data_IF_932459779850
#
_entry.id   IF_932459779850
#
_cell.length_a   1.000
_cell.length_b   1.000
_cell.length_c   1.000
_cell.angle_alpha   90.00
_cell.angle_beta   90.00
_cell.angle_gamma   90.00
#
_symmetry.space_group_name_H-M   'P 1'
#
loop_
_entity.id
_entity.type
_entity.pdbx_description
1 polymer ?
#
# COMPACT_ATOMS: atom_id res chain seq x y z
N UNK A 1 -4.50 -23.50 -8.72
CA UNK A 1 -4.04 -24.38 -7.06
C UNK A 1 -2.76 -23.78 -6.50
N UNK A 2 -1.65 -24.10 -7.77
CA UNK A 2 -0.82 -23.74 -6.82
C UNK A 2 -0.61 -22.07 -6.24
N UNK A 3 -1.05 -21.17 -7.30
CA UNK A 3 -1.29 -19.48 -7.45
C UNK A 3 -2.20 -19.13 -6.11
N UNK A 4 -3.19 -19.96 -6.08
CA UNK A 4 -4.35 -19.33 -5.38
C UNK A 4 -3.79 -19.51 -3.41
N UNK A 5 -3.23 -20.75 -3.36
CA UNK A 5 -2.31 -21.14 -1.80
C UNK A 5 -1.19 -20.04 -2.06
N UNK A 6 -0.43 -20.12 -2.74
CA UNK A 6 0.99 -19.00 -2.62
C UNK A 6 0.83 -17.72 -2.19
N UNK A 7 -0.39 -17.06 -2.86
CA UNK A 7 -0.49 -15.28 -2.61
C UNK A 7 -1.28 -15.34 -1.76
N UNK A 8 -2.14 -16.24 -0.91
CA UNK A 8 -1.95 -15.53 0.62
C UNK A 8 -1.29 -15.80 1.74
N UNK A 9 -0.80 -16.85 1.25
CA UNK A 9 0.61 -17.68 1.95
C UNK A 9 1.72 -16.38 2.24
N UNK A 10 2.07 -16.32 0.76
CA UNK A 10 3.09 -15.03 0.68
C UNK A 10 2.82 -13.84 1.45
N UNK A 11 1.59 -13.36 1.13
CA UNK A 11 0.80 -12.02 1.58
C UNK A 11 0.97 -12.19 3.61
N UNK A 12 0.28 -13.23 3.55
CA UNK A 12 0.63 -13.71 5.54
C UNK A 12 1.93 -13.37 6.08
N UNK A 13 2.58 -14.28 5.13
CA UNK A 13 4.35 -14.05 6.12
C UNK A 13 4.88 -12.50 5.42
N UNK A 14 4.60 -11.61 4.47
CA UNK A 14 5.11 -10.23 4.64
C UNK A 14 4.07 -9.56 5.12
N UNK A 15 2.83 -9.46 5.73
CA UNK A 15 2.24 -8.93 7.20
C UNK A 15 2.68 -9.47 8.28
N UNK A 16 2.92 -10.37 8.53
CA UNK A 16 3.88 -11.36 9.76
C UNK A 16 5.50 -10.31 9.55
N UNK A 17 6.04 -10.57 8.81
CA UNK A 17 7.19 -9.92 8.91
C UNK A 17 7.56 -8.80 9.32
N UNK A 18 6.07 -7.43 8.86
CA UNK A 18 5.37 -6.09 9.18
C UNK A 18 5.61 -6.36 10.78
N UNK A 19 4.79 -7.13 10.77
CA UNK A 19 4.70 -7.60 12.73
C UNK A 19 6.03 -7.34 13.60
N UNK A 20 6.82 -8.20 13.22
CA UNK A 20 8.17 -8.35 13.67
C UNK A 20 8.97 -7.18 13.93
N UNK A 21 8.95 -6.41 12.74
CA UNK A 21 9.14 -4.72 13.07
C UNK A 21 8.91 -3.71 13.97
N UNK A 22 6.99 -4.34 14.11
CA UNK A 22 6.71 -3.28 15.19
C UNK A 22 6.98 -3.17 16.58
N UNK A 23 7.02 -2.17 17.02
CA UNK A 23 7.19 -2.39 18.82
C UNK A 23 6.12 -1.46 19.06
N UNK A 24 5.87 -1.76 20.67
CA UNK A 24 4.82 -0.78 21.30
C UNK A 24 5.14 0.56 21.13
N UNK A 25 6.34 0.82 21.41
CA UNK A 25 6.80 2.23 21.68
C UNK A 25 6.98 3.15 20.18
N UNK A 26 6.73 2.03 18.77
CA UNK A 26 6.33 3.03 17.59
C UNK A 26 4.83 3.87 18.42
N UNK A 27 3.81 3.39 18.99
CA UNK A 27 2.73 4.01 19.11
C UNK A 27 2.57 5.27 20.06
N UNK A 28 3.94 4.90 20.50
CA UNK A 28 4.30 6.47 21.88
C UNK A 28 3.87 8.01 20.46
N UNK A 29 4.94 7.56 19.48
CA UNK A 29 5.15 8.58 18.44
C UNK A 29 3.87 9.10 17.96
N UNK A 30 2.74 8.48 17.87
CA UNK A 30 1.59 8.47 17.41
C UNK A 30 0.99 10.20 18.54
N UNK A 31 1.30 9.42 19.51
CA UNK A 31 0.75 10.81 20.76
C UNK A 31 1.80 11.45 21.23
N UNK A 32 2.87 11.45 20.23
CA UNK A 32 3.86 12.52 20.02
C UNK A 32 3.73 13.81 19.45
N UNK A 33 3.58 13.39 18.09
CA UNK A 33 3.27 13.80 17.45
C UNK A 33 2.04 13.72 16.20
N UNK A 34 0.79 14.06 16.94
CA UNK A 34 -0.40 13.48 16.10
C UNK A 34 -0.98 14.44 14.80
N UNK A 35 -0.32 15.70 14.80
CA UNK A 35 -0.58 16.40 13.57
C UNK A 35 -0.20 15.17 12.76
N UNK A 36 1.42 15.23 12.12
CA UNK A 36 1.90 14.79 11.22
C UNK A 36 1.41 13.68 11.14
N UNK A 37 0.89 12.47 12.24
CA UNK A 37 0.24 11.52 12.06
C UNK A 37 -1.43 11.46 11.56
N UNK A 38 -2.01 12.65 11.83
CA UNK A 38 -3.13 12.43 11.46
C UNK A 38 -2.95 12.93 10.37
N UNK A 39 -2.17 13.82 9.30
CA UNK A 39 -1.86 13.94 7.91
C UNK A 39 -1.30 12.67 7.15
N UNK A 40 -0.70 12.03 7.79
CA UNK A 40 -0.47 10.87 7.41
C UNK A 40 -1.73 9.70 6.55
N UNK A 41 -2.36 10.11 8.29
CA UNK A 41 -3.63 9.12 7.64
C UNK A 41 -4.62 9.48 6.85
N UNK A 42 -4.83 10.84 7.05
CA UNK A 42 -5.83 11.56 6.43
C UNK A 42 -5.51 11.34 5.10
N UNK A 43 -4.21 11.60 4.52
CA UNK A 43 -3.74 11.13 2.84
C UNK A 43 -3.81 10.13 2.36
N UNK A 44 -3.51 8.96 3.14
CA UNK A 44 -3.77 7.84 2.31
C UNK A 44 -5.33 7.19 2.88
N UNK A 45 -6.05 7.89 3.72
CA UNK A 45 -7.48 7.11 3.54
C UNK A 45 -8.43 7.73 3.36
N UNK A 46 -8.23 9.15 2.78
CA UNK A 46 -9.22 10.09 2.81
C UNK A 46 -9.10 10.54 0.93
N UNK A 47 -7.50 11.38 1.15
CA UNK A 47 -7.01 12.22 -0.13
C UNK A 47 -6.55 11.02 -1.38
N UNK A 48 -6.00 10.32 -0.90
CA UNK A 48 -5.78 8.84 -1.80
C UNK A 48 -6.63 8.28 -2.65
N UNK A 49 -8.11 7.85 -1.86
CA UNK A 49 -8.94 7.03 -2.17
C UNK A 49 -9.46 8.08 -3.41
N UNK A 50 -9.85 9.88 -3.14
CA UNK A 50 -10.58 10.98 -3.85
C UNK A 50 -9.84 10.83 -4.73
N UNK A 51 -8.79 11.63 -4.43
CA UNK A 51 -7.67 11.61 -6.40
C UNK A 51 -7.17 10.11 -6.98
N UNK A 52 -7.89 9.05 -6.84
CA UNK A 52 -7.92 8.29 -7.39
C UNK A 52 -8.85 8.02 -7.87
N UNK A 53 -10.19 8.11 -7.25
CA UNK A 53 -11.76 8.15 -8.01
C UNK A 53 -11.46 9.16 -8.92
N UNK A 54 -10.86 10.60 -9.15
CA UNK A 54 -11.34 11.64 -9.59
C UNK A 54 -10.25 10.81 -11.05
N UNK A 55 -8.83 10.40 -10.71
CA UNK A 55 -8.13 10.43 -12.08
C UNK A 55 -8.82 8.78 -12.72
N UNK A 56 -9.65 8.23 -11.96
CA UNK A 56 -10.42 6.97 -12.73
C UNK A 56 -11.56 7.40 -13.94
N UNK A 57 -11.80 8.87 -13.42
CA UNK A 57 -13.07 9.63 -14.24
C UNK A 57 -12.49 9.89 -15.10
N UNK A 58 -11.19 10.94 -14.44
CA UNK A 58 -11.05 11.82 -16.16
C UNK A 58 -10.30 11.09 -16.93
N UNK A 59 -9.30 10.10 -16.74
CA UNK A 59 -8.39 9.40 -17.85
C UNK A 59 -9.51 7.64 -18.29
N UNK A 60 -11.05 7.93 -17.98
CA UNK A 60 -12.19 6.86 -18.71
C UNK A 60 -11.50 5.54 -18.33
N UNK A 61 -11.28 4.98 -17.03
CA UNK A 61 -10.72 3.68 -16.89
C UNK A 61 -11.55 3.01 -17.44
N UNK A 62 -11.70 1.54 -17.49
CA UNK A 62 -12.64 0.63 -17.83
C UNK A 62 -13.41 0.14 -16.67
N UNK A 63 -14.04 -0.24 -16.40
CA UNK A 63 -14.73 -0.88 -15.25
C UNK A 63 -14.20 -1.82 -14.17
N UNK A 64 -13.88 -2.69 -14.83
CA UNK A 64 -12.99 -3.66 -13.62
C UNK A 64 -11.38 -2.75 -13.23
N UNK A 65 -10.86 -2.31 -14.20
CA UNK A 65 -9.55 -1.23 -13.89
C UNK A 65 -9.87 -0.39 -13.12
N UNK A 66 -10.91 0.55 -13.11
CA UNK A 66 -11.24 1.55 -12.22
C UNK A 66 -11.49 0.92 -10.81
N UNK A 67 -12.50 -0.49 -10.28
CA UNK A 67 -12.58 -0.81 -9.15
C UNK A 67 -10.73 -1.74 -8.77
N UNK A 68 -10.43 -2.03 -9.75
CA UNK A 68 -8.50 -2.21 -9.12
C UNK A 68 -8.04 -1.73 -8.13
N UNK A 69 -8.25 -0.17 -9.19
CA UNK A 69 -6.95 0.94 -8.83
C UNK A 69 -7.87 1.49 -7.48
N UNK A 70 -9.54 1.52 -7.54
CA UNK A 70 -9.79 1.43 -5.97
C UNK A 70 -9.37 0.84 -4.44
N UNK A 71 -8.93 -0.81 -5.39
CA UNK A 71 -9.16 -1.62 -4.02
C UNK A 71 -7.78 -1.36 -3.54
N UNK A 72 -6.95 -0.82 -4.63
CA UNK A 72 -5.19 -0.37 -4.24
C UNK A 72 -5.20 1.04 -3.65
N UNK A 73 -5.95 2.16 -3.81
CA UNK A 73 -5.90 3.39 -2.79
C UNK A 73 -6.20 3.44 -1.69
N UNK A 74 -6.89 2.04 -1.52
CA UNK A 74 -7.30 1.67 0.31
C UNK A 74 -6.30 0.53 0.61
N UNK A 75 -5.21 -0.04 0.63
CA UNK A 75 -4.19 -0.40 0.93
C UNK A 75 -3.61 0.47 1.71
N UNK A 76 -3.07 -0.41 2.82
CA UNK A 76 -1.92 0.05 3.92
C UNK A 76 -0.75 0.27 2.72
N UNK A 77 0.27 0.93 3.69
CA UNK A 77 1.65 1.12 3.24
C UNK A 77 2.09 -0.09 3.40
N UNK A 78 3.85 -0.60 3.60
CA UNK A 78 3.91 -1.70 3.23
C UNK A 78 5.60 -1.53 3.67
N UNK A 79 5.98 -2.86 4.32
CA UNK A 79 7.68 -3.42 4.38
C UNK A 79 8.47 -2.24 3.56
N UNK A 80 8.51 -2.38 2.23
CA UNK A 80 9.23 -1.48 1.11
C UNK A 80 8.93 0.18 1.42
N UNK A 81 8.01 0.61 2.13
CA UNK A 81 7.64 2.09 2.41
C UNK A 81 8.38 2.35 3.56
N UNK A 82 8.75 1.38 4.69
CA UNK A 82 9.73 1.60 5.68
C UNK A 82 11.04 1.61 5.39
N UNK A 83 11.25 0.97 4.28
CA UNK A 83 12.86 0.86 3.83
C UNK A 83 13.44 2.41 3.22
N UNK A 84 12.40 2.44 2.20
CA UNK A 84 11.93 3.89 1.53
C UNK A 84 12.25 5.19 2.46
N UNK A 85 11.47 4.80 3.02
CA UNK A 85 11.66 6.25 4.64
C UNK A 85 13.07 5.85 5.23
N UNK A 86 13.29 5.19 5.76
CA UNK A 86 14.79 4.96 6.37
C UNK A 86 16.03 5.84 5.46
N UNK A 87 16.05 4.85 4.09
CA UNK A 87 17.22 5.51 3.41
C UNK A 87 17.35 6.58 2.38
N UNK A 88 15.60 7.18 2.80
CA UNK A 88 15.28 8.58 2.20
C UNK A 88 15.20 9.64 3.54
N UNK A 89 16.15 9.09 4.80
CA UNK A 89 16.55 10.24 6.22
C UNK A 89 15.28 10.90 6.68
N UNK A 90 14.12 9.98 6.40
CA UNK A 90 12.44 10.51 6.85
C UNK A 90 12.60 9.85 8.50
N UNK A 91 11.38 10.53 8.88
CA UNK A 91 10.77 9.74 10.40
C UNK A 91 10.76 8.39 10.33
N UNK A 92 11.35 7.03 10.14
CA UNK A 92 10.80 5.49 10.13
C UNK A 92 9.79 5.02 11.28
N UNK A 93 9.78 5.92 12.34
CA UNK A 93 8.99 5.35 13.79
C UNK A 93 7.57 5.95 13.00
N UNK A 94 7.62 7.12 12.28
CA UNK A 94 6.24 7.75 11.59
C UNK A 94 5.54 6.36 10.56
N UNK A 95 6.70 6.01 9.73
CA UNK A 95 6.24 5.53 8.44
C UNK A 95 5.77 4.16 9.17
N UNK A 96 6.09 3.78 10.47
CA UNK A 96 6.07 2.30 10.71
C UNK A 96 4.34 2.16 11.81
N UNK A 97 4.44 3.46 12.18
CA UNK A 97 3.25 3.78 12.89
C UNK A 97 2.07 3.72 11.95
N UNK A 98 2.15 4.87 11.04
CA UNK A 98 1.01 5.27 9.90
C UNK A 98 1.03 3.70 9.20
N UNK A 99 1.88 3.01 8.76
CA UNK A 99 1.65 1.99 8.10
C UNK A 99 0.78 0.66 9.16
N UNK A 100 1.17 -0.02 10.16
CA UNK A 100 0.30 -0.85 11.26
C UNK A 100 -1.13 -0.02 11.20
N UNK A 101 -1.30 0.95 11.99
CA UNK A 101 -2.68 1.66 12.27
C UNK A 101 -3.33 1.90 11.07
N UNK A 102 -3.19 1.91 9.82
CA UNK A 102 -3.57 1.90 8.23
C UNK A 102 -4.17 0.77 7.58
N UNK A 103 -2.84 -0.62 8.38
CA UNK A 103 -3.22 -1.86 8.12
C UNK A 103 -4.69 -1.97 8.93
N UNK A 104 -4.37 -2.02 10.23
CA UNK A 104 -5.90 -2.25 11.52
C UNK A 104 -7.07 -1.96 10.51
N UNK A 105 -6.88 0.18 10.52
CA UNK A 105 -8.15 0.39 9.87
C UNK A 105 -8.46 0.14 8.39
N UNK A 106 -7.47 -0.46 7.45
CA UNK A 106 -7.99 -1.20 6.83
C UNK A 106 -8.68 -2.33 6.16
N UNK A 107 -8.84 -2.77 6.74
CA UNK A 107 -9.70 -3.92 7.63
C UNK A 107 -11.42 -3.98 7.37
N UNK A 108 -11.81 -1.99 7.75
CA UNK A 108 -13.08 -1.79 7.76
C UNK A 108 -13.17 -0.95 6.33
N UNK A 109 -12.65 0.00 5.76
CA UNK A 109 -12.34 0.63 5.05
C UNK A 109 -12.29 0.28 3.97
N UNK A 110 -11.13 -0.76 3.33
CA UNK A 110 -11.07 -1.27 2.16
C UNK A 110 -12.55 -2.11 1.92
N UNK A 111 -12.95 -2.58 2.39
CA UNK A 111 -14.62 -3.64 2.28
C UNK A 111 -15.58 -2.37 1.55
N UNK A 112 -15.53 -1.44 2.39
CA UNK A 112 -16.83 -0.94 2.47
C UNK A 112 -16.55 0.20 1.11
N UNK A 113 -14.54 0.52 0.82
CA UNK A 113 -14.77 1.27 -0.71
C UNK A 113 -14.83 0.50 -1.96
N UNK A 114 -14.63 -0.74 -1.81
CA UNK A 114 -14.82 -1.94 -2.62
C UNK A 114 -16.28 -1.61 -2.87
N UNK A 115 -17.06 -2.16 -2.01
CA UNK A 115 -18.63 -2.38 -2.23
C UNK A 115 -19.23 -0.82 -2.70
N UNK A 116 -18.50 0.33 -2.67
CA UNK A 116 -18.88 1.48 -3.41
C UNK A 116 -18.57 1.19 -4.84
N UNK A 117 -17.06 1.04 -4.96
CA UNK A 117 -16.75 1.44 -6.14
C UNK A 117 -17.06 0.49 -7.02
N UNK A 118 -17.79 -1.27 -6.28
CA UNK A 118 -18.34 -2.16 -7.05
C UNK A 118 -19.63 -1.89 -7.96
N UNK A 119 -20.54 -0.98 -7.23
CA UNK A 119 -22.23 -0.72 -6.95
C UNK A 119 -21.97 0.92 -8.45
N UNK A 120 -20.72 1.37 -7.93
CA UNK A 120 -20.34 2.69 -9.00
C UNK A 120 -20.19 2.33 -10.74
N UNK A 121 -18.96 1.56 -10.58
CA UNK A 121 -18.41 1.24 -11.93
C UNK A 121 -18.67 0.11 -12.75
N UNK A 122 -19.40 -0.97 -11.78
CA UNK A 122 -19.40 -1.84 -11.95
C UNK A 122 -20.81 -2.74 -12.04
N UNK A 123 -21.60 -1.78 -12.27
CA UNK A 123 -23.61 -1.60 -11.87
C UNK A 123 -24.24 -3.15 -12.66
N UNK A 124 -23.78 -3.54 -14.09
CA UNK A 124 -24.83 -4.72 -14.25
C UNK A 124 -23.57 -6.03 -13.84
N UNK A 125 -22.50 -5.99 -14.00
CA UNK A 125 -21.98 -7.10 -13.68
C UNK A 125 -20.37 -7.60 -12.38
N UNK A 126 -21.78 -6.53 -11.27
CA UNK A 126 -20.41 -6.70 -9.86
C UNK A 126 -20.51 -7.94 -9.38
N UNK A 127 -19.96 -8.86 -9.05
CA UNK A 127 -20.28 -9.40 -8.22
C UNK A 127 -20.81 -9.62 -7.05
N UNK A 128 -21.63 -10.68 -6.37
CA UNK A 128 -22.27 -10.51 -4.91
C UNK A 128 -20.88 -10.41 -3.96
N UNK A 129 -20.44 -9.30 -3.42
CA UNK A 129 -19.71 -9.25 -2.06
C UNK A 129 -20.26 -9.48 -0.92
N UNK A 130 -20.06 -10.17 -0.28
CA UNK A 130 -20.32 -10.16 1.36
C UNK A 130 -19.32 -9.48 1.99
N UNK A 131 -19.95 -7.54 2.25
CA UNK A 131 -18.99 -6.92 2.79
C UNK A 131 -18.13 -7.50 4.29
N UNK A 132 -18.99 -8.05 4.94
CA UNK A 132 -18.60 -8.99 6.37
C UNK A 132 -17.33 -9.68 6.23
N UNK A 133 -17.89 -10.78 5.32
CA UNK A 133 -17.02 -11.62 5.16
C UNK A 133 -15.67 -11.04 4.54
N UNK A 134 -15.47 -10.27 3.45
CA UNK A 134 -14.43 -9.80 2.83
C UNK A 134 -13.36 -8.73 3.93
N UNK A 135 -14.09 -7.78 4.89
CA UNK A 135 -13.73 -7.55 6.29
C UNK A 135 -12.95 -8.84 7.30
N UNK A 136 -13.78 -9.85 7.43
CA UNK A 136 -13.15 -11.06 8.58
C UNK A 136 -11.92 -11.66 7.32
N UNK A 137 -12.04 -11.58 5.94
CA UNK A 137 -10.90 -12.06 4.77
C UNK A 137 -9.71 -11.46 5.43
N UNK A 138 -10.11 -10.03 5.27
CA UNK A 138 -9.12 -8.70 5.21
C UNK A 138 -8.23 -9.18 6.59
N UNK A 139 -8.65 -8.97 7.81
CA UNK A 139 -8.37 -9.55 9.21
C UNK A 139 -7.19 -10.87 9.32
N UNK A 140 -7.89 -11.91 8.72
CA UNK A 140 -7.36 -12.84 8.94
C UNK A 140 -5.84 -13.12 8.01
N UNK A 141 -5.62 -12.29 6.70
CA UNK A 141 -4.61 -11.90 5.78
C UNK A 141 -3.76 -11.10 6.40
N UNK A 142 -4.20 -10.01 6.93
CA UNK A 142 -3.39 -8.59 6.69
C UNK A 142 -3.65 -8.09 8.93
N UNK A 143 -4.09 -7.69 9.25
CA UNK A 143 -4.28 -7.62 10.82
C UNK A 143 -3.51 -8.62 11.70
N UNK A 144 -4.15 -9.90 11.35
CA UNK A 144 -3.98 -10.81 12.33
C UNK A 144 -2.91 -11.42 12.97
N UNK A 145 -1.60 -11.52 11.10
CA UNK A 145 -0.43 -11.36 10.89
C UNK A 145 0.70 -10.40 11.66
N UNK A 146 -0.08 -9.07 11.65
CA UNK A 146 0.99 -8.33 12.07
C UNK A 146 1.07 -8.31 13.32
N UNK A 147 -0.47 -8.40 14.11
CA UNK A 147 -0.78 -8.52 15.56
C UNK A 147 0.02 -9.54 16.42
N UNK A 148 0.21 -10.97 15.45
CA UNK A 148 1.27 -11.72 15.86
C UNK A 148 2.67 -11.41 15.60
N UNK A 149 3.19 -10.95 14.63
CA UNK A 149 4.03 -10.57 14.50
C UNK A 149 5.12 -9.41 15.50
N UNK A 150 4.09 -8.62 16.02
CA UNK A 150 3.84 -7.79 17.08
C UNK A 150 4.45 -8.24 18.53
N UNK A 151 3.39 -9.14 18.60
CA UNK A 151 3.00 -9.99 19.83
C UNK A 151 4.69 -10.64 20.12
N UNK A 152 5.21 -11.22 19.28
CA UNK A 152 6.31 -12.17 18.95
C UNK A 152 7.75 -10.99 18.90
N UNK A 153 7.85 -9.92 18.39
CA UNK A 153 8.50 -8.94 18.75
C UNK A 153 8.58 -8.29 20.21
N UNK A 154 7.49 -7.81 20.80
CA UNK A 154 7.31 -7.71 22.23
C UNK A 154 7.80 -8.62 22.93
N UNK A 155 7.37 -10.08 23.28
CA UNK A 155 7.95 -10.89 24.07
C UNK A 155 9.22 -11.43 23.64
N UNK A 156 9.54 -11.51 22.90
CA UNK A 156 10.62 -12.37 22.49
C UNK A 156 12.18 -11.20 21.33
N UNK A 157 12.20 -10.14 21.64
CA UNK A 157 13.26 -9.15 21.09
C UNK A 157 14.09 -9.53 20.63
N UNK A 158 15.00 -10.07 21.15
CA UNK A 158 16.70 -11.03 20.52
C UNK A 158 16.12 -11.93 19.64
N UNK A 159 15.28 -12.47 19.45
CA UNK A 159 14.68 -13.17 18.26
C UNK A 159 14.55 -12.20 17.29
N UNK A 160 13.32 -11.30 17.33
CA UNK A 160 12.77 -10.77 16.45
C UNK A 160 13.77 -9.61 16.22
N UNK A 161 14.69 -9.05 16.66
CA UNK A 161 15.71 -8.71 16.34
C UNK A 161 16.89 -8.92 15.07
N UNK A 162 17.12 -10.34 15.20
CA UNK A 162 18.10 -11.42 14.73
C UNK A 162 17.18 -11.84 12.92
N UNK A 163 16.29 -12.30 13.19
CA UNK A 163 15.10 -12.56 12.42
C UNK A 163 14.73 -11.59 11.54
N UNK A 164 14.41 -10.30 11.65
CA UNK A 164 13.78 -9.38 11.29
C UNK A 164 14.51 -9.14 9.62
N UNK A 165 15.85 -8.97 9.61
CA UNK A 165 16.62 -8.74 8.11
C UNK A 165 16.73 -9.67 7.13
N UNK A 166 16.34 -10.80 7.83
CA UNK A 166 16.08 -11.96 6.81
C UNK A 166 14.55 -12.59 6.42
N UNK A 167 13.61 -12.30 7.44
CA UNK A 167 12.03 -12.01 7.08
C UNK A 167 11.99 -10.87 5.65
N UNK A 168 12.71 -9.74 6.08
CA UNK A 168 12.30 -8.95 5.19
C UNK A 168 12.87 -9.16 3.88
N UNK A 169 14.17 -9.63 3.56
CA UNK A 169 14.46 -10.32 2.53
C UNK A 169 13.57 -11.14 1.62
N UNK A 170 13.35 -12.11 2.45
CA UNK A 170 11.80 -12.93 2.32
C UNK A 170 10.70 -12.43 1.65
N UNK A 171 10.22 -11.30 2.52
CA UNK A 171 9.38 -10.53 2.46
C UNK A 171 9.19 -9.56 0.80
N UNK A 172 10.41 -8.95 0.70
CA UNK A 172 10.72 -7.87 -0.83
C UNK A 172 10.83 -9.14 -1.66
N UNK A 173 11.36 -10.44 -1.77
CA UNK A 173 11.65 -11.20 -2.63
C UNK A 173 10.06 -11.95 -3.13
N UNK A 174 9.37 -12.01 -2.21
CA UNK A 174 7.86 -12.57 -1.96
C UNK A 174 7.25 -11.38 -3.21
N UNK A 175 7.22 -10.28 -2.54
CA UNK A 175 6.56 -8.99 -3.24
C UNK A 175 6.93 -8.94 -4.95
N UNK A 176 7.87 -9.08 -5.11
CA UNK A 176 8.56 -8.96 -6.16
C UNK A 176 7.86 -9.94 -7.29
N UNK A 177 8.03 -11.84 -6.84
CA UNK A 177 7.42 -12.53 -7.22
C UNK A 177 5.78 -12.35 -7.65
N UNK A 178 5.39 -12.06 -6.43
CA UNK A 178 3.71 -11.66 -6.64
C UNK A 178 3.36 -10.08 -7.84
N UNK A 179 4.00 -9.67 -7.87
CA UNK A 179 4.00 -8.26 -8.61
C UNK A 179 3.92 -9.16 -9.92
N UNK A 180 5.48 -9.52 -10.52
CA UNK A 180 5.64 -9.86 -11.56
C UNK A 180 4.22 -10.92 -12.37
N UNK A 181 4.37 -12.13 -11.22
CA UNK A 181 3.12 -12.84 -11.36
C UNK A 181 1.87 -12.56 -12.08
N UNK A 182 1.61 -11.10 -11.27
CA UNK A 182 0.14 -10.30 -11.04
C UNK A 182 -0.15 -9.87 -12.70
N UNK A 183 1.25 -9.28 -13.20
CA UNK A 183 1.37 -8.44 -14.51
C UNK A 183 1.54 -9.48 -15.56
N UNK A 184 2.26 -10.95 -15.41
CA UNK A 184 2.81 -11.91 -16.18
C UNK A 184 1.02 -12.31 -16.87
N UNK A 185 0.43 -12.43 -16.03
CA UNK A 185 -1.21 -13.30 -15.65
C UNK A 185 -2.37 -12.47 -16.53
N UNK A 186 -2.10 -11.34 -16.82
CA UNK A 186 -2.63 -10.44 -17.16
C UNK A 186 -2.09 -9.54 -18.21
N UNK A 187 -1.01 -10.20 -18.80
CA UNK A 187 -0.23 -9.16 -19.90
C UNK A 187 -0.74 -8.70 -21.02
N UNK A 188 -2.04 -9.49 -21.68
CA UNK A 188 -2.70 -9.10 -22.79
C UNK A 188 -3.48 -8.25 -22.44
N UNK A 189 -3.91 -7.76 -21.25
CA UNK A 189 -4.61 -6.97 -20.73
C UNK A 189 -4.46 -5.86 -20.53
N UNK A 190 -2.86 -5.77 -19.59
CA UNK A 190 -2.05 -4.72 -19.27
C UNK A 190 -2.20 -4.30 -20.70
N UNK A 191 -1.08 -4.57 -21.95
CA UNK A 191 -0.81 -4.03 -23.36
C UNK A 191 -1.48 -2.98 -23.67
N UNK A 192 -2.89 -4.16 -23.79
CA UNK A 192 -4.46 -3.37 -24.50
C UNK A 192 -5.23 -1.88 -23.56
N UNK A 193 -4.70 -2.29 -22.62
CA UNK A 193 -5.14 -0.76 -21.24
C UNK A 193 -3.65 -0.14 -21.07
N UNK A 194 -2.48 -0.17 -21.25
CA UNK A 194 -1.38 0.46 -20.91
C UNK A 194 -1.30 2.19 -21.27
N UNK A 195 -1.93 2.65 -22.47
CA UNK A 195 -2.31 4.03 -23.05
C UNK A 195 -3.06 4.73 -21.82
N UNK A 196 -4.11 4.06 -21.22
CA UNK A 196 -5.07 4.58 -19.99
C UNK A 196 -4.59 4.34 -18.98
N UNK A 197 -4.16 2.94 -18.82
CA UNK A 197 -3.53 2.69 -16.95
C UNK A 197 -2.47 3.67 -16.55
N UNK A 198 -1.55 3.57 -17.45
CA UNK A 198 0.02 3.82 -17.28
C UNK A 198 -0.12 5.27 -16.89
N UNK A 199 -0.45 6.40 -17.85
CA UNK A 199 -0.68 7.57 -17.66
C UNK A 199 -1.61 7.94 -16.18
N UNK A 200 -2.33 7.10 -15.73
CA UNK A 200 -3.35 7.42 -15.01
C UNK A 200 -2.85 7.45 -13.19
N UNK A 201 -1.72 5.92 -13.57
CA UNK A 201 -1.05 5.85 -12.68
C UNK A 201 0.30 6.44 -11.76
N UNK A 202 0.84 6.96 -13.11
CA UNK A 202 2.17 7.78 -13.13
C UNK A 202 1.64 9.78 -12.34
N UNK A 203 -0.15 9.73 -12.98
CA UNK A 203 -0.39 10.65 -12.03
C UNK A 203 -0.30 10.74 -11.26
N UNK A 204 -1.31 9.47 -10.50
CA UNK A 204 -1.72 9.32 -9.58
C UNK A 204 -0.32 9.57 -8.20
N UNK A 205 0.50 8.88 -8.70
CA UNK A 205 1.62 8.71 -7.80
C UNK A 205 2.47 9.98 -7.40
N UNK A 206 2.25 11.11 -8.50
CA UNK A 206 2.93 12.14 -8.69
C UNK A 206 2.60 13.19 -7.81
N UNK A 207 0.82 13.36 -8.04
CA UNK A 207 -0.07 13.91 -7.43
C UNK A 207 0.02 13.14 -5.68
N UNK A 208 0.25 12.56 -5.38
CA UNK A 208 0.16 11.74 -3.63
C UNK A 208 1.60 11.86 -3.19
N UNK A 209 2.74 11.86 -4.25
CA UNK A 209 3.96 12.53 -3.83
C UNK A 209 3.81 13.96 -3.04
N UNK A 210 3.29 14.70 -4.45
CA UNK A 210 3.13 15.97 -3.83
C UNK A 210 2.53 16.66 -3.07
N UNK A 211 1.28 15.87 -2.81
CA UNK A 211 0.23 16.44 -1.86
C UNK A 211 1.03 15.46 -0.46
N UNK A 212 1.60 14.39 -0.29
CA UNK A 212 2.06 14.00 1.12
C UNK A 212 3.53 14.76 1.46
N UNK A 213 4.12 15.20 0.76
CA UNK A 213 5.41 16.21 0.81
C UNK A 213 4.90 17.39 1.19
N UNK A 214 3.83 18.08 0.52
CA UNK A 214 3.68 19.89 0.28
C UNK A 214 2.44 20.02 1.80
N UNK A 215 1.28 18.66 2.04
CA UNK A 215 0.31 18.77 2.84
C UNK A 215 0.94 19.22 4.24
N UNK A 216 1.89 18.69 4.92
CA UNK A 216 2.70 19.12 5.98
C UNK A 216 3.42 19.62 6.17
N UNK A 217 3.69 20.42 5.09
CA UNK A 217 4.54 21.64 5.54
C UNK A 217 3.57 22.81 5.73
N UNK A 218 2.60 22.88 5.06
CA UNK A 218 1.61 23.76 5.43
C UNK A 218 1.06 24.20 6.97
N UNK A 219 1.28 23.06 7.63
CA UNK A 219 1.33 23.23 9.48
C UNK A 219 3.01 23.01 9.77
N UNK A 220 3.89 23.60 9.57
CA UNK A 220 5.22 23.37 9.64
C UNK A 220 5.71 22.44 10.39
N UNK A 221 5.10 21.40 9.87
CA UNK A 221 6.00 19.88 10.48
C UNK A 221 7.34 20.00 9.48
N UNK A 222 8.22 19.06 10.55
CA UNK A 222 9.48 19.36 10.07
C UNK A 222 10.13 18.25 8.42
N UNK A 223 10.84 18.53 7.94
CA UNK A 223 11.49 18.12 6.63
C UNK A 223 11.03 16.58 6.62
N UNK A 224 11.71 15.70 7.56
CA UNK A 224 12.14 14.32 7.34
C UNK A 224 10.35 13.25 8.30
N UNK A 225 9.19 13.98 8.64
CA UNK A 225 7.76 13.63 8.64
C UNK A 225 7.43 13.92 7.48
N UNK A 226 7.63 15.20 6.69
CA UNK A 226 6.95 15.31 5.28
C UNK A 226 7.89 14.16 4.35
N UNK A 227 8.74 13.92 4.64
CA UNK A 227 9.53 13.14 3.88
C UNK A 227 8.68 11.80 3.98
N UNK A 228 8.56 11.21 4.95
CA UNK A 228 7.60 10.07 5.54
C UNK A 228 6.09 10.19 5.36
N UNK A 229 5.35 11.13 5.43
CA UNK A 229 3.78 11.11 5.12
C UNK A 229 4.07 11.15 3.34
N UNK A 230 4.87 11.62 2.27
CA UNK A 230 5.01 11.65 1.12
C UNK A 230 5.19 10.14 0.37
N UNK A 231 6.04 9.51 1.18
CA UNK A 231 6.53 7.91 0.82
C UNK A 231 5.15 7.26 1.06
N UNK A 232 4.53 7.48 2.51
CA UNK A 232 3.19 6.51 2.81
C UNK A 232 2.43 6.82 2.40
N UNK A 233 1.66 8.00 1.43
CA UNK A 233 0.90 8.49 0.63
C UNK A 233 0.74 7.93 -0.91
N UNK A 234 1.88 7.47 -1.13
CA UNK A 234 2.83 7.22 -2.62
C UNK A 234 3.53 5.38 -2.52
N UNK A 235 3.27 5.30 -1.87
CA UNK A 235 4.05 3.82 -1.54
C UNK A 235 2.93 3.31 -1.45
N UNK A 236 1.76 2.09 -1.94
CA UNK A 236 0.89 0.99 -1.37
C UNK A 236 1.49 -0.21 -1.54
N UNK A 237 0.35 -1.22 -0.69
CA UNK A 237 0.74 -2.40 -0.92
C UNK A 237 0.42 -2.87 -1.82
N UNK A 238 0.82 -3.14 -2.77
CA UNK A 238 0.67 -4.03 -4.18
C UNK A 238 -0.26 -5.79 -3.47
N UNK A 239 0.69 -6.25 -2.75
CA UNK A 239 0.58 -7.51 -2.72
C UNK A 239 -0.99 -7.77 -2.01
N UNK A 240 -1.15 -6.72 -1.21
CA UNK A 240 -2.78 -7.00 -0.53
C UNK A 240 -3.80 -6.32 -1.81
N UNK A 241 -3.66 -5.65 -2.85
CA UNK A 241 -4.05 -5.32 -3.51
C UNK A 241 -4.97 -6.32 -5.14
N UNK A 242 -3.45 -6.98 -4.93
CA UNK A 242 -3.25 -8.02 -5.95
C UNK A 242 -3.97 -9.13 -5.49
N UNK A 243 -4.05 -9.57 -3.78
CA UNK A 243 -4.83 -10.48 -2.90
C UNK A 243 -6.01 -10.43 -3.45
N UNK A 244 -6.61 -9.22 -2.89
CA UNK A 244 -7.89 -8.73 -2.35
C UNK A 244 -8.97 -8.53 -3.90
N UNK A 245 -8.43 -8.61 -4.87
CA UNK A 245 -8.92 -8.44 -6.66
C UNK A 245 -8.76 -9.82 -6.78
N UNK A 246 -8.23 -10.80 -6.45
CA UNK A 246 -8.46 -12.27 -6.52
C UNK A 246 -9.28 -12.60 -5.73
N UNK A 247 -9.32 -12.67 -4.81
CA UNK A 247 -10.40 -13.11 -4.16
C UNK A 247 -11.62 -12.81 -4.35
N UNK A 248 -12.32 -11.65 -4.99
CA UNK A 248 -12.96 -10.90 -5.19
C UNK A 248 -13.57 -11.85 -6.59
N UNK A 249 -13.06 -11.86 -7.12
CA UNK A 249 -13.60 -12.45 -8.87
C UNK A 249 -13.72 -14.21 -8.77
N UNK A 250 -13.18 -14.65 -7.53
CA UNK A 250 -12.78 -16.35 -7.01
C UNK A 250 -12.22 -16.78 -8.49
N UNK A 251 -10.85 -15.91 -9.04
CA UNK A 251 -10.47 -16.41 -10.14
C UNK A 251 -9.67 -17.95 -10.05
N UNK A 252 -10.27 -18.67 -10.65
CA UNK A 252 -9.96 -20.25 -10.55
C UNK A 252 -8.44 -19.92 -11.81
N UNK A 253 -8.08 -19.80 -12.34
CA UNK A 253 -7.24 -19.41 -13.49
C UNK A 253 -6.59 -18.26 -13.52
N UNK A 254 -5.44 -18.34 -12.33
CA UNK A 254 -4.56 -17.32 -12.39
C UNK A 254 -4.76 -15.87 -11.83
N UNK A 255 -4.15 -15.01 -11.77
CA UNK A 255 -4.36 -13.93 -10.86
C UNK A 255 -5.23 -12.65 -11.72
N UNK A 256 -6.45 -12.31 -11.15
CA UNK A 256 -7.95 -11.62 -11.49
C UNK A 256 -7.44 -10.27 -12.43
N UNK A 257 -8.07 -10.23 -13.03
CA UNK A 257 -8.08 -8.36 -13.61
C UNK A 257 -7.99 -7.29 -12.53
N UNK A 258 -8.87 -7.61 -11.52
CA UNK A 258 -8.70 -6.53 -10.49
C UNK A 258 -7.67 -6.54 -9.85
N UNK A 259 -6.40 -7.47 -10.02
CA UNK A 259 -5.40 -7.24 -9.15
C UNK A 259 -4.32 -6.40 -10.04
N UNK A 260 -4.65 -6.31 -11.60
CA UNK A 260 -3.92 -5.84 -12.61
C UNK A 260 -3.33 -4.24 -12.26
N UNK A 261 -3.86 -3.39 -11.53
CA UNK A 261 -3.44 -2.23 -11.39
C UNK A 261 -2.98 -2.03 -10.08
N UNK A 262 -3.03 -2.89 -9.18
CA UNK A 262 -2.16 -3.32 -8.08
C UNK A 262 -0.56 -3.91 -8.86
N UNK A 263 -0.48 -4.92 -9.82
CA UNK A 263 0.70 -5.17 -10.49
C UNK A 263 1.54 -4.15 -11.10
N UNK A 264 1.02 -3.20 -11.76
CA UNK A 264 1.90 -2.01 -12.56
C UNK A 264 2.05 -1.13 -11.33
N UNK A 265 1.17 -0.75 -10.35
CA UNK A 265 1.52 0.47 -9.37
C UNK A 265 2.50 -0.03 -8.97
N UNK A 266 2.66 -1.33 -8.23
CA UNK A 266 3.62 -2.18 -7.57
C UNK A 266 5.53 -2.13 -8.17
N UNK A 267 5.60 -1.62 -9.66
CA UNK A 267 6.42 -1.29 -9.94
C UNK A 267 6.60 0.35 -10.53
N UNK A 268 5.94 0.77 -10.75
CA UNK A 268 5.61 2.16 -10.81
C UNK A 268 5.85 3.24 -9.79
N UNK A 269 5.72 2.64 -8.71
CA UNK A 269 5.69 3.84 -7.01
C UNK A 269 6.72 3.60 -7.15
N UNK A 270 8.08 2.41 -7.21
CA UNK A 270 9.61 2.95 -7.28
C UNK A 270 10.15 3.55 -8.11
N UNK A 271 9.56 3.22 -9.20
CA UNK A 271 10.56 4.26 -10.45
C UNK A 271 10.07 5.54 -10.26
N UNK A 272 8.59 6.15 -10.09
CA UNK A 272 9.24 7.50 -9.56
C UNK A 272 9.25 7.40 -7.94
N UNK A 273 8.68 7.35 -6.92
CA UNK A 273 8.85 8.15 -5.97
C UNK A 273 10.75 7.97 -5.39
N UNK A 274 11.30 7.03 -6.14
CA UNK A 274 12.99 6.62 -5.62
C UNK A 274 13.59 7.94 -6.18
N UNK A 275 13.15 8.20 -7.84
CA UNK A 275 14.20 9.79 -8.20
C UNK A 275 13.54 11.02 -7.64
N UNK A 276 12.25 11.48 -7.24
CA UNK A 276 11.75 12.03 -6.54
C UNK A 276 12.58 12.36 -5.14
N UNK A 277 12.55 11.26 -4.19
CA UNK A 277 13.25 11.41 -2.97
C UNK A 277 14.37 11.49 -3.40
N UNK A 278 15.54 10.78 -4.02
CA UNK A 278 16.79 11.31 -4.28
C UNK A 278 17.03 13.11 -4.48
N UNK A 279 16.17 13.43 -5.30
CA UNK A 279 16.03 15.31 -5.92
C UNK A 279 15.86 15.71 -4.33
N UNK A 280 14.97 15.36 -3.47
CA UNK A 280 14.71 16.20 -2.54
C UNK A 280 15.58 15.98 -1.18
N UNK A 281 16.39 14.63 -0.89
CA UNK A 281 17.50 14.65 -0.12
C UNK A 281 18.76 15.77 -1.13
N UNK A 282 18.89 15.36 -2.04
CA UNK A 282 20.07 16.14 -2.75
C UNK A 282 20.07 18.33 -2.58
N UNK A 283 18.33 18.27 -2.83
CA UNK A 283 18.48 19.72 -3.09
C UNK A 283 18.49 20.28 -1.41
N UNK A 284 18.48 19.26 0.00
CA UNK A 284 18.57 19.74 1.16
C UNK A 284 20.18 19.67 1.39
N UNK A 285 21.01 18.87 0.72
CA UNK A 285 22.58 19.08 1.00
C UNK A 285 22.93 20.24 0.23
N UNK A 286 22.70 20.93 -0.97
CA UNK A 286 22.93 21.70 -1.09
C UNK A 286 22.29 23.29 -0.40
N UNK A 287 21.61 23.11 0.17
CA UNK A 287 20.84 23.95 0.88
C UNK A 287 21.66 24.55 2.43
N UNK A 288 22.03 22.93 2.71
CA UNK A 288 23.53 22.91 4.21
C UNK A 288 24.52 23.48 4.09
N UNK A 289 25.06 23.46 2.60
CA UNK A 289 26.59 24.07 2.41
C UNK A 289 25.97 25.55 2.04
#
# INVERSE_FOLDING_TARGET
MIIDVLLPVSLLFIMFSLGLELSINNFKNVINNPLAFSLGILNQMIVLPLVTFTIIIIFGLSTEIAVGLMILSCCPGGVTSNIITKISKGDTALSISLTAIVSIISVFSLPMIVGFSMNYFMVKSAPDINILNLAVTMFLITTLPVLLGLYINERYNKFSTSFAPLTNKISSFLFVIIVIGALASEWNTFINNIYSLGPAIVTLILFMVFIGYYSPKLFGINQSQSITISIESSIQNATVGITIGNIILNYDKGISILSLPSGVYGIMMYLICLPVMFFILKSQSNRAD
#
